data_IF_684534658117
#
_entry.id   IF_684534658117
#
_cell.length_a   1.000
_cell.length_b   1.000
_cell.length_c   1.000
_cell.angle_alpha   90.00
_cell.angle_beta   90.00
_cell.angle_gamma   90.00
#
_symmetry.space_group_name_H-M   'P 1'
#
loop_
_entity.id
_entity.type
_entity.pdbx_description
1 polymer ?
#
# COMPACT_ATOMS: atom_id res chain seq x y z
N UNK A 1 14.96 10.96 17.89
CA UNK A 1 13.89 9.81 17.78
C UNK A 1 12.94 9.37 16.46
N UNK A 2 13.07 10.64 15.52
CA UNK A 2 12.42 10.23 14.26
C UNK A 2 12.98 9.04 13.07
N UNK A 3 14.89 8.41 13.16
CA UNK A 3 15.25 7.80 12.48
C UNK A 3 14.42 6.35 12.23
N UNK A 4 14.27 6.09 13.70
CA UNK A 4 13.54 4.37 13.85
C UNK A 4 12.10 4.58 12.90
N UNK A 5 11.45 5.60 13.42
CA UNK A 5 10.43 5.68 13.18
C UNK A 5 10.00 5.66 11.10
N UNK A 6 11.02 6.65 10.65
CA UNK A 6 11.38 6.57 9.36
C UNK A 6 11.73 5.18 8.62
N UNK A 7 12.70 5.06 9.11
CA UNK A 7 13.51 3.49 8.57
C UNK A 7 12.38 2.26 8.48
N UNK A 8 11.60 2.31 9.62
CA UNK A 8 10.83 1.50 9.86
C UNK A 8 9.63 1.22 8.81
N UNK A 9 8.82 2.94 8.32
CA UNK A 9 8.02 3.47 7.72
C UNK A 9 8.77 2.59 6.17
N UNK A 10 9.79 3.17 5.95
CA UNK A 10 10.95 2.77 4.37
C UNK A 10 10.78 1.34 3.99
N UNK A 11 11.20 -0.09 5.51
CA UNK A 11 10.95 -0.84 5.77
C UNK A 11 10.23 -1.79 5.36
N UNK A 12 8.47 -0.80 5.70
CA UNK A 12 7.02 -1.45 5.81
C UNK A 12 6.69 -1.46 4.36
N UNK A 13 6.62 -0.27 3.77
CA UNK A 13 6.93 0.30 2.40
C UNK A 13 7.36 -0.94 1.60
N UNK A 14 8.69 -0.92 1.28
CA UNK A 14 9.60 -1.87 0.81
C UNK A 14 9.15 -3.26 0.61
N UNK A 15 8.82 -3.48 1.97
CA UNK A 15 8.38 -4.97 2.01
C UNK A 15 6.80 -5.26 1.46
N UNK A 16 5.49 -4.54 1.60
CA UNK A 16 4.51 -4.46 1.28
C UNK A 16 4.53 -4.44 -0.20
N UNK A 17 5.04 -3.43 -0.63
CA UNK A 17 5.19 -2.92 -2.39
C UNK A 17 5.61 -4.54 -2.84
N UNK A 18 7.10 -4.74 -2.25
CA UNK A 18 7.59 -6.07 -3.14
C UNK A 18 6.73 -7.33 -3.21
N UNK A 19 5.86 -7.40 -2.48
CA UNK A 19 4.69 -8.67 -1.78
C UNK A 19 3.52 -8.35 -3.28
N UNK A 20 2.99 -6.86 -3.25
CA UNK A 20 2.18 -6.51 -3.98
C UNK A 20 2.68 -6.63 -5.44
N UNK A 21 3.75 -6.43 -5.96
CA UNK A 21 4.70 -6.66 -7.73
C UNK A 21 4.55 -7.85 -7.60
N UNK A 22 5.15 -9.02 -6.62
CA UNK A 22 4.39 -10.11 -6.99
C UNK A 22 3.05 -11.08 -7.13
N UNK A 23 1.96 -10.35 -6.74
CA UNK A 23 0.89 -10.56 -6.73
C UNK A 23 0.36 -10.37 -7.93
N UNK A 24 1.08 -9.12 -8.53
CA UNK A 24 0.34 -8.63 -10.48
C UNK A 24 1.04 -9.70 -10.84
N UNK A 25 2.24 -9.77 -11.01
CA UNK A 25 3.05 -10.78 -12.16
C UNK A 25 2.24 -11.72 -11.76
N UNK A 26 1.54 -12.46 -11.48
CA UNK A 26 0.82 -13.50 -11.46
C UNK A 26 -0.63 -13.46 -12.01
N UNK A 27 -1.37 -12.33 -11.06
CA UNK A 27 -2.82 -12.17 -12.10
C UNK A 27 -2.97 -10.82 -11.88
N UNK A 28 -2.75 -9.94 -12.46
CA UNK A 28 -3.14 -8.53 -12.35
C UNK A 28 -4.44 -8.25 -11.84
N UNK A 29 -5.55 -8.46 -13.00
CA UNK A 29 -7.06 -8.22 -12.65
C UNK A 29 -7.83 -8.87 -11.20
N UNK A 30 -7.13 -9.80 -10.74
CA UNK A 30 -7.71 -10.46 -9.67
C UNK A 30 -6.63 -9.16 -8.44
N UNK A 31 -5.41 -9.09 -8.87
CA UNK A 31 -4.66 -8.62 -7.79
C UNK A 31 -5.40 -6.98 -7.64
N UNK A 32 -5.60 -6.29 -8.56
CA UNK A 32 -6.25 -4.75 -8.28
C UNK A 32 -7.25 -4.73 -7.44
N UNK A 33 -8.61 -5.61 -7.88
CA UNK A 33 -9.74 -6.20 -6.52
C UNK A 33 -9.42 -6.49 -5.20
N UNK A 34 -8.24 -7.14 -5.08
CA UNK A 34 -7.70 -7.36 -3.78
C UNK A 34 -7.10 -6.32 -3.69
N UNK A 35 -6.28 -5.64 -3.94
CA UNK A 35 -5.40 -4.23 -3.73
C UNK A 35 -6.55 -3.33 -3.25
N UNK A 36 -7.56 -3.35 -4.02
CA UNK A 36 -8.63 -2.29 -3.39
C UNK A 36 -9.32 -2.25 -2.20
N UNK A 37 -9.65 -3.64 -2.03
CA UNK A 37 -10.05 -4.21 -0.85
C UNK A 37 -9.58 -4.28 0.70
N UNK A 38 -7.82 -4.09 0.39
CA UNK A 38 -7.02 -4.21 1.62
C UNK A 38 -6.88 -2.93 1.51
N UNK A 39 -7.09 -2.32 0.68
CA UNK A 39 -6.34 -0.52 1.29
C UNK A 39 -7.66 0.47 1.44
N UNK A 40 -8.63 -0.06 1.17
CA UNK A 40 -9.84 0.47 2.25
C UNK A 40 -10.15 -0.11 3.63
N UNK A 41 -9.96 -1.25 4.19
CA UNK A 41 -9.49 -1.67 5.61
C UNK A 41 -8.62 -0.86 6.06
N UNK A 42 -7.71 -0.48 5.38
CA UNK A 42 -6.52 -0.15 6.02
C UNK A 42 -6.90 1.49 6.42
N UNK A 43 -7.92 1.88 5.51
CA UNK A 43 -8.11 3.07 5.21
C UNK A 43 -9.50 3.68 6.81
N UNK A 44 -10.13 2.37 6.97
CA UNK A 44 -11.07 2.36 8.04
C UNK A 44 -9.76 1.78 9.26
N UNK A 45 -9.42 1.61 9.27
CA UNK A 45 -8.04 1.00 10.51
C UNK A 45 -7.68 2.76 11.06
N UNK A 46 -7.12 3.17 10.09
CA UNK A 46 -6.72 4.71 10.25
C UNK A 46 -7.29 5.43 10.45
N UNK A 47 -8.53 5.41 10.45
CA UNK A 47 -9.54 6.52 11.00
C UNK A 47 -10.08 5.78 12.49
N UNK A 48 -10.33 4.72 12.62
CA UNK A 48 -10.11 4.37 13.94
C UNK A 48 -9.44 4.56 15.05
N UNK A 49 -8.23 5.22 14.78
CA UNK A 49 -6.95 5.36 16.31
C UNK A 49 -7.63 6.58 16.73
N UNK A 50 -8.71 6.30 17.52
CA UNK A 50 -9.26 6.89 18.32
C UNK A 50 -8.28 6.85 19.89
N UNK A 51 -7.97 5.43 20.35
CA UNK A 51 -7.58 5.48 21.23
C UNK A 51 -5.70 5.98 20.76
N UNK A 52 -5.18 6.14 20.43
CA UNK A 52 -3.71 6.13 20.28
C UNK A 52 -3.27 4.57 19.82
N UNK A 53 -2.79 4.34 18.76
CA UNK A 53 -1.95 2.92 18.70
C UNK A 53 -0.54 3.27 18.43
N UNK A 54 0.32 4.21 18.57
CA UNK A 54 1.67 5.05 18.80
C UNK A 54 2.06 5.27 17.18
N UNK A 55 3.21 6.08 17.55
CA UNK A 55 3.96 6.37 16.44
C UNK A 55 4.53 5.58 15.46
N UNK A 56 4.82 4.46 15.76
CA UNK A 56 5.68 3.35 15.25
C UNK A 56 4.32 2.72 14.41
N UNK A 57 3.43 1.97 15.36
CA UNK A 57 2.07 1.45 14.14
C UNK A 57 1.61 2.23 13.67
N UNK A 58 1.50 3.33 13.40
CA UNK A 58 0.55 4.75 12.48
C UNK A 58 1.33 4.50 11.31
N UNK A 59 2.57 4.70 11.84
CA UNK A 59 3.94 4.72 10.13
C UNK A 59 3.75 4.01 9.55
N UNK A 60 3.59 2.54 10.20
CA UNK A 60 3.18 0.81 9.33
C UNK A 60 1.96 1.33 8.66
N UNK A 61 1.18 1.78 9.38
CA UNK A 61 -0.27 1.69 8.76
C UNK A 61 -0.08 2.38 7.47
N UNK A 62 0.65 3.71 7.81
CA UNK A 62 0.63 4.76 6.18
C UNK A 62 1.91 4.43 5.13
N UNK A 63 2.69 3.64 5.95
CA UNK A 63 3.39 2.78 4.98
C UNK A 63 3.19 2.01 3.63
N UNK A 64 1.91 0.95 4.13
CA UNK A 64 1.03 0.43 4.28
C UNK A 64 0.12 0.97 2.92
N UNK A 65 -0.90 1.52 3.24
CA UNK A 65 -1.28 2.64 2.13
C UNK A 65 -0.73 2.94 1.33
N UNK A 66 0.38 3.68 1.04
CA UNK A 66 1.06 4.33 0.18
C UNK A 66 2.15 3.25 -0.78
N UNK A 67 2.13 2.56 -0.02
CA UNK A 67 2.36 0.82 -1.13
C UNK A 67 1.17 0.51 -1.64
N UNK A 68 -0.15 0.36 -1.36
CA UNK A 68 -0.81 0.07 -1.97
C UNK A 68 -1.44 1.29 -2.86
N UNK A 69 -1.57 2.60 -2.71
CA UNK A 69 -1.73 3.56 -3.89
C UNK A 69 -0.74 3.58 -5.06
N UNK A 70 0.40 3.36 -4.93
CA UNK A 70 1.40 3.58 -5.32
C UNK A 70 1.53 2.57 -6.42
N UNK A 71 1.03 1.40 -6.21
CA UNK A 71 0.54 -0.13 -7.48
C UNK A 71 -0.50 0.48 -7.47
N UNK A 72 -1.47 1.16 -7.05
CA UNK A 72 -3.00 1.05 -8.13
C UNK A 72 -2.61 2.14 -8.92
N UNK A 73 -1.64 3.31 -8.80
CA UNK A 73 -1.88 4.18 -10.10
C UNK A 73 -0.95 3.54 -10.94
N UNK A 74 0.10 2.71 -11.02
CA UNK A 74 0.99 1.85 -11.97
C UNK A 74 0.05 0.56 -12.37
N UNK A 75 -1.05 0.39 -11.99
CA UNK A 75 -1.69 -0.60 -12.67
C UNK A 75 -2.99 0.12 -13.66
N UNK A 76 -3.00 1.15 -13.04
CA UNK A 76 -4.00 2.61 -14.23
C UNK A 76 -3.02 3.19 -15.00
N UNK A 77 -1.81 3.37 -14.85
CA UNK A 77 -0.91 4.07 -15.85
C UNK A 77 -0.46 2.84 -17.24
N UNK A 78 -0.29 1.98 -17.03
CA UNK A 78 -0.16 0.50 -17.46
C UNK A 78 -1.43 0.26 -18.21
N UNK A 79 -2.82 0.35 -17.91
CA UNK A 79 -3.79 0.19 -18.70
C UNK A 79 -4.02 1.11 -19.83
N UNK A 80 -3.92 2.27 -19.13
CA UNK A 80 -3.85 3.90 -20.43
C UNK A 80 -3.18 3.87 -21.19
N UNK A 81 -1.62 3.38 -21.01
CA UNK A 81 -0.69 2.75 -22.62
C UNK A 81 -1.12 2.12 -22.88
N UNK A 82 -1.39 0.99 -22.20
CA UNK A 82 -2.02 -0.34 -22.79
C UNK A 82 -3.31 -0.05 -24.51
N UNK A 83 -3.97 1.05 -24.01
CA UNK A 83 -5.02 1.44 -25.33
C UNK A 83 -4.93 2.71 -26.08
N UNK A 84 -3.49 3.11 -26.18
CA UNK A 84 -3.00 3.78 -27.19
C UNK A 84 -2.03 2.99 -28.66
N UNK A 85 -2.44 1.67 -28.70
CA UNK A 85 -1.87 0.27 -29.50
C UNK A 85 -2.98 0.01 -30.58
#
# INVERSE_FOLDING_TARGET
>A
MNRYIDEHKDDTFASVYGALVKMIQRNPDQAEQQIRGILRNLYINQGLDWTGRGAACNAGIEASIAAHECILLELRDRHQNGDEK
#
